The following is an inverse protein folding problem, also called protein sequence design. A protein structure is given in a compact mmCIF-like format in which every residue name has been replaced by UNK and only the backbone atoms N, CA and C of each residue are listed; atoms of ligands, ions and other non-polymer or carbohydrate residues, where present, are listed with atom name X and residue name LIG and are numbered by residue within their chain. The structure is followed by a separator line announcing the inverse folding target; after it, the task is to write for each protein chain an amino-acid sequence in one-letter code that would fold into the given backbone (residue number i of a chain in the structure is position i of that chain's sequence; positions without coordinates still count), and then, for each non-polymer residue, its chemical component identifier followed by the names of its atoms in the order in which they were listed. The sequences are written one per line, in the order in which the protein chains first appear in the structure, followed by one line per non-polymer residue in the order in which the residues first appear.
data_IF_826686880419
#
_entry.id   IF_826686880419
#
_cell.length_a   1.000
_cell.length_b   1.000
_cell.length_c   1.000
_cell.angle_alpha   90.00
_cell.angle_beta   90.00
_cell.angle_gamma   90.00
#
_symmetry.space_group_name_H-M   'P 1'
#
loop_
_entity.id
_entity.type
_entity.pdbx_description
1 polymer ?
#
# COMPACT_ATOMS: atom_id res chain seq x y z
N UNK A 1 17.30 7.90 9.82
CA UNK A 1 15.79 8.03 8.89
C UNK A 1 16.47 6.52 8.37
N UNK A 2 15.57 5.58 8.38
CA UNK A 2 15.93 4.29 7.57
C UNK A 2 15.20 4.35 6.16
N UNK A 3 16.83 4.61 5.39
CA UNK A 3 16.28 4.55 3.78
C UNK A 3 16.16 3.22 3.01
N UNK A 4 14.46 3.09 2.74
CA UNK A 4 13.71 2.14 1.33
C UNK A 4 14.99 1.72 0.99
N UNK A 5 15.23 0.52 0.74
CA UNK A 5 15.62 0.00 -0.59
C UNK A 5 14.99 0.01 -1.96
N UNK A 6 13.98 -0.02 -2.23
CA UNK A 6 12.59 0.59 -2.92
C UNK A 6 11.25 1.14 -2.78
N UNK A 7 10.31 0.96 -3.85
CA UNK A 7 9.16 1.49 -3.43
C UNK A 7 8.31 0.06 -2.46
N UNK A 8 7.79 0.36 -1.79
CA UNK A 8 7.09 -1.08 -0.81
C UNK A 8 6.24 -1.46 -1.90
N UNK A 9 5.60 -2.62 -1.66
CA UNK A 9 4.90 -3.27 -2.66
C UNK A 9 3.70 -3.27 -2.04
N UNK A 10 2.47 -3.72 -3.10
CA UNK A 10 0.74 -3.04 -2.59
C UNK A 10 0.75 -4.55 -1.92
N UNK A 11 0.13 -4.51 -0.20
CA UNK A 11 -0.31 -5.38 0.40
C UNK A 11 -1.66 -6.20 -0.10
N UNK A 12 -2.03 -7.48 0.12
CA UNK A 12 -2.91 -8.21 -0.05
C UNK A 12 -3.45 -9.10 1.06
N UNK A 13 -4.75 -9.65 0.93
CA UNK A 13 -5.00 -10.50 2.17
C UNK A 13 -5.37 -11.73 1.41
N UNK A 14 -5.36 -12.74 1.58
CA UNK A 14 -6.26 -13.71 1.60
C UNK A 14 -7.43 -14.66 2.20
N UNK A 15 -8.36 -13.65 2.92
CA UNK A 15 -9.47 -13.64 3.48
C UNK A 15 -9.66 -14.57 4.76
N UNK A 16 -8.10 -14.82 5.05
CA UNK A 16 -8.48 -16.01 6.34
C UNK A 16 -7.35 -15.14 7.29
N UNK A 17 -6.88 -14.14 7.46
CA UNK A 17 -6.35 -13.12 8.18
C UNK A 17 -5.10 -13.27 7.89
N UNK A 18 -4.48 -13.35 6.79
CA UNK A 18 -2.27 -13.41 6.25
C UNK A 18 -2.33 -12.29 5.59
N UNK A 19 -1.99 -11.41 5.57
CA UNK A 19 -1.31 -10.80 4.92
C UNK A 19 -0.19 -10.82 3.89
N UNK A 20 0.45 -10.38 2.73
CA UNK A 20 1.13 -10.84 1.87
C UNK A 20 1.17 -9.56 1.29
N UNK A 21 2.57 -9.31 0.45
CA UNK A 21 3.25 -8.29 -0.51
C UNK A 21 2.87 -9.13 -1.69
N UNK A 22 2.59 -8.14 -2.86
CA UNK A 22 2.33 -8.72 -3.93
C UNK A 22 3.38 -7.87 -4.83
N UNK A 23 4.80 -8.66 -5.18
CA UNK A 23 6.12 -8.59 -5.64
C UNK A 23 5.89 -7.43 -6.88
N UNK A 24 4.78 -8.39 -8.13
CA UNK A 24 4.69 -7.59 -9.13
C UNK A 24 4.01 -6.54 -9.06
N UNK A 25 3.87 -5.86 -8.25
CA UNK A 25 2.88 -4.15 -7.93
C UNK A 25 3.60 -3.37 -6.65
N UNK A 26 3.84 -2.04 -7.34
CA UNK A 26 4.57 -1.22 -6.72
C UNK A 26 3.54 -0.40 -5.58
N UNK A 27 3.26 -0.28 -4.48
CA UNK A 27 2.41 1.12 -3.77
C UNK A 27 2.12 1.99 -4.18
N UNK A 28 0.96 2.36 -4.67
CA UNK A 28 0.95 4.10 -4.64
C UNK A 28 -0.05 4.78 -3.80
N UNK A 29 0.52 6.36 -4.15
CA UNK A 29 -0.50 7.40 -3.32
C UNK A 29 -1.71 7.54 -4.11
N UNK A 30 -2.87 7.98 -3.70
CA UNK A 30 -3.55 8.91 -4.27
C UNK A 30 -4.13 9.88 -4.05
N UNK A 31 -4.26 11.09 -5.60
CA UNK A 31 -4.78 12.52 -5.08
C UNK A 31 -6.32 12.96 -6.00
N UNK A 32 -7.04 12.79 -4.77
CA UNK A 32 -8.35 12.65 -5.71
C UNK A 32 -8.98 11.79 -6.58
N UNK A 33 -9.08 11.63 -8.17
CA UNK A 33 -9.42 10.22 -9.05
C UNK A 33 -7.73 10.08 -9.65
N UNK A 34 -6.89 10.15 -9.25
CA UNK A 34 -5.80 9.86 -9.42
C UNK A 34 -4.48 9.26 -8.42
N UNK A 35 -3.70 8.18 -9.28
CA UNK A 35 -3.21 7.50 -8.77
C UNK A 35 -1.64 7.74 -8.80
N UNK A 36 -0.98 7.91 -8.46
CA UNK A 36 0.46 8.30 -8.55
C UNK A 36 1.37 7.34 -7.77
N UNK A 37 3.17 7.45 -8.15
CA UNK A 37 4.19 7.09 -7.77
C UNK A 37 4.28 7.59 -6.31
N UNK A 38 4.89 6.98 -5.28
CA UNK A 38 4.93 7.77 -3.88
C UNK A 38 6.70 8.17 -3.85
N UNK A 39 7.20 8.92 -3.47
CA UNK A 39 8.67 8.82 -3.64
C UNK A 39 9.36 8.14 -2.31
N UNK A 40 10.58 7.52 -2.26
CA UNK A 40 11.08 6.25 -1.05
C UNK A 40 10.93 7.35 0.26
N UNK A 41 10.88 8.05 -0.35
CA UNK A 41 11.69 9.34 1.85
C UNK A 41 10.48 9.87 1.29
N UNK A 42 9.06 9.40 1.23
CA UNK A 42 7.80 9.47 1.99
C UNK A 42 7.50 9.08 2.64
N UNK A 43 7.96 7.71 2.31
CA UNK A 43 7.26 6.36 3.25
C UNK A 43 8.11 6.21 5.00
N UNK A 44 7.13 6.19 6.09
CA UNK A 44 7.57 5.81 7.28
C UNK A 44 7.04 4.43 7.32
N UNK A 45 8.32 3.78 8.39
CA UNK A 45 7.37 2.24 8.90
C UNK A 45 6.07 2.84 9.56
N UNK A 46 5.16 1.70 9.54
CA UNK A 46 3.82 1.60 10.48
C UNK A 46 4.36 1.96 11.72
N UNK A 47 3.86 2.86 12.52
CA UNK A 47 4.09 3.67 13.82
C UNK A 47 3.55 2.25 14.48
N UNK A 48 4.67 2.25 16.17
CA UNK A 48 4.16 1.82 17.50
C UNK A 48 2.66 1.87 17.30
N UNK A 49 1.63 0.79 17.34
CA UNK A 49 0.43 0.42 17.63
C UNK A 49 -0.63 0.68 16.60
N UNK A 50 -0.01 1.01 15.36
CA UNK A 50 -0.27 0.75 13.95
C UNK A 50 -0.61 -0.74 13.84
N UNK A 51 -1.85 -0.68 13.37
CA UNK A 51 -2.55 -2.11 13.03
C UNK A 51 -2.57 -2.32 11.42
N UNK A 52 -2.69 -3.90 10.61
CA UNK A 52 -2.91 -3.91 9.55
C UNK A 52 -4.72 -4.27 9.55
N UNK A 53 -5.21 -4.44 8.58
CA UNK A 53 -6.56 -4.71 8.49
C UNK A 53 -6.90 -5.05 7.00
N UNK A 54 -7.97 -6.19 6.76
CA UNK A 54 -8.14 -6.40 5.52
C UNK A 54 -9.05 -5.81 5.60
N UNK A 55 -9.43 -5.39 3.86
CA UNK A 55 -11.01 -5.01 3.72
C UNK A 55 -11.44 -5.72 2.37
N UNK A 56 -12.50 -6.81 3.05
CA UNK A 56 -13.47 -7.77 2.04
C UNK A 56 -14.06 -6.68 1.07
N UNK A 57 -13.98 -7.55 -0.01
CA UNK A 57 -14.92 -7.01 -1.17
C UNK A 57 -13.97 -5.72 -2.12
N UNK A 58 -12.83 -5.31 -1.14
CA UNK A 58 -11.89 -4.27 -1.83
C UNK A 58 -10.91 -5.02 -2.51
N UNK A 59 -9.76 -4.44 -3.53
CA UNK A 59 -8.94 -4.78 -4.62
C UNK A 59 -8.22 -3.70 -4.51
N UNK A 60 -6.30 -3.75 -4.06
CA UNK A 60 -5.49 -2.84 -4.13
C UNK A 60 -5.66 -2.40 -5.61
N UNK A 61 -5.25 -1.52 -5.40
CA UNK A 61 -4.50 -1.01 -6.95
C UNK A 61 -3.00 -0.44 -6.85
N UNK A 62 -1.77 -0.70 -7.93
CA UNK A 62 -0.44 -0.34 -7.72
C UNK A 62 0.24 -0.56 -9.45
N UNK A 63 0.99 -0.12 -9.47
CA UNK A 63 1.67 0.36 -10.39
C UNK A 63 2.21 -1.39 -10.84
N UNK A 64 2.26 -1.68 -12.12
CA UNK A 64 2.89 -2.63 -12.32
C UNK A 64 4.64 -3.12 -12.57
N UNK A 65 5.35 -3.67 -12.19
CA UNK A 65 6.97 -3.45 -11.88
C UNK A 65 7.69 -3.50 -13.37
N UNK A 66 6.80 -4.27 -14.02
CA UNK A 66 7.20 -4.51 -15.48
C UNK A 66 7.31 -3.51 -16.40
N UNK A 67 5.66 -2.98 -16.35
CA UNK A 67 5.21 -2.43 -17.42
C UNK A 67 4.85 -1.06 -17.03
N UNK A 68 5.02 -0.77 -15.54
CA UNK A 68 4.76 0.71 -15.13
C UNK A 68 3.57 1.34 -15.10
N UNK A 69 2.34 0.07 -15.50
CA UNK A 69 0.80 0.43 -15.90
C UNK A 69 0.05 0.35 -14.55
N UNK A 70 -0.56 0.96 -14.19
CA UNK A 70 -1.79 0.82 -13.22
C UNK A 70 -2.43 -0.68 -13.76
N UNK A 71 -2.54 -1.10 -12.42
CA UNK A 71 -3.44 -2.66 -12.59
C UNK A 71 -4.15 -2.75 -11.20
N UNK A 72 -5.29 -3.72 -11.33
CA UNK A 72 -5.89 -3.79 -10.04
C UNK A 72 -4.71 -5.24 -9.03
N UNK A 73 -4.46 -5.77 -8.00
CA UNK A 73 -3.84 -6.68 -7.50
C UNK A 73 -5.21 -8.10 -7.15
N UNK A 74 -5.19 -8.87 -8.06
CA UNK A 74 -5.92 -9.93 -8.29
C UNK A 74 -5.31 -11.12 -7.33
N UNK A 75 -4.76 -11.09 -6.31
CA UNK A 75 -4.68 -11.76 -5.59
C UNK A 75 -5.39 -12.32 -3.78
N UNK A 76 -5.86 -10.91 -3.81
CA UNK A 76 -6.47 -11.09 -2.62
C UNK A 76 -7.26 -9.72 -2.44
N UNK A 77 -7.64 -9.57 -1.34
CA UNK A 77 -8.31 -8.22 -0.70
C UNK A 77 -7.02 -7.16 -0.51
N UNK A 78 -7.79 -5.67 -0.24
CA UNK A 78 -7.55 -4.55 -0.21
C UNK A 78 -6.47 -4.75 1.38
N UNK A 79 -5.57 -3.96 1.31
CA UNK A 79 -5.46 -4.08 2.94
C UNK A 79 -5.21 -2.59 3.08
N UNK A 80 -5.85 -2.42 5.13
CA UNK A 80 -5.62 -1.00 5.13
C UNK A 80 -4.67 -0.99 6.33
N UNK A 81 -4.36 0.04 6.37
CA UNK A 81 -3.17 0.58 7.93
C UNK A 81 -3.64 1.71 8.40
N UNK A 82 -4.25 1.43 9.97
CA UNK A 82 -4.43 2.51 11.26
C UNK A 82 -3.38 3.30 11.41
N UNK A 83 -3.72 4.68 10.80
CA UNK A 83 -2.00 5.46 11.83
C UNK A 83 -2.55 5.90 12.95
N UNK A 84 -1.43 5.86 13.86
CA UNK A 84 -1.66 6.28 15.16
C UNK A 84 -2.26 8.38 15.20
N UNK A 85 -2.98 8.39 16.09
CA UNK A 85 -2.37 9.87 16.40
C UNK A 85 -1.25 10.62 16.13
N UNK A 86 -1.33 11.70 15.89
CA UNK A 86 0.64 12.48 15.63
C UNK A 86 0.90 11.77 14.40
N UNK A 87 0.29 11.18 13.95
CA UNK A 87 1.17 10.69 12.42
C UNK A 87 -0.04 11.92 11.15
N UNK A 88 0.80 11.98 10.06
CA UNK A 88 -0.07 12.40 8.66
C UNK A 88 0.37 12.13 7.82
N UNK A 89 -0.99 11.19 6.81
CA UNK A 89 -0.61 10.97 5.45
C UNK A 89 -0.63 12.24 4.52
N UNK A 90 0.29 12.02 3.62
CA UNK A 90 0.46 12.67 2.47
C UNK A 90 -0.26 12.66 1.22
N UNK A 91 -1.15 11.33 1.09
CA UNK A 91 -1.90 10.88 0.10
C UNK A 91 -2.94 10.10 0.53
N UNK A 92 -3.87 10.04 -0.43
CA UNK A 92 -5.48 9.67 0.42
C UNK A 92 -5.51 7.99 0.40
N UNK A 93 -6.02 7.54 1.01
CA UNK A 93 -6.41 5.91 1.11
C UNK A 93 -7.38 5.67 -0.03
#
# INVERSE_FOLDING_TARGET
MATLPHTPYVLYSDGNGNIFEDTSLYAVGRAGWDAFPVPAEEWIQLPEGGNLYELPGRRGIGIDVVTGDLRLCEKGWAVAAFVPPAHTGTFLA
#
